data_IF_735878282085
#
_entry.id   IF_735878282085
#
_cell.length_a   1.000
_cell.length_b   1.000
_cell.length_c   1.000
_cell.angle_alpha   90.00
_cell.angle_beta   90.00
_cell.angle_gamma   90.00
#
_symmetry.space_group_name_H-M   'P 1'
#
loop_
_entity.id
_entity.type
_entity.pdbx_description
1 polymer ?
#
# COMPACT_ATOMS: atom_id res chain seq x y z
N UNK A 1 -1.89 -28.80 9.73
CA UNK A 1 -3.47 -28.13 9.49
C UNK A 1 -3.26 -28.10 7.95
N UNK A 2 -4.62 -27.94 7.27
CA UNK A 2 -4.54 -28.65 6.15
C UNK A 2 -4.39 -26.87 5.91
N UNK A 3 -4.39 -26.36 4.14
CA UNK A 3 -3.63 -24.93 3.95
C UNK A 3 -5.74 -24.53 3.59
N UNK A 4 -5.94 -23.28 4.01
CA UNK A 4 -7.58 -22.65 3.54
C UNK A 4 -7.65 -22.65 2.28
N UNK A 5 -8.84 -23.18 2.49
CA UNK A 5 -9.25 -23.55 1.01
C UNK A 5 -10.36 -22.15 0.36
N UNK A 6 -9.62 -21.61 -0.65
CA UNK A 6 -10.19 -20.41 -1.72
C UNK A 6 -11.12 -20.73 -2.05
N UNK A 7 -11.62 -22.02 -2.31
CA UNK A 7 -13.03 -22.35 -2.87
C UNK A 7 -14.20 -21.70 -1.77
N UNK A 8 -13.65 -22.16 -0.52
CA UNK A 8 -14.51 -21.98 0.45
C UNK A 8 -15.24 -20.14 0.70
N UNK A 9 -14.35 -19.28 0.46
CA UNK A 9 -14.51 -17.94 0.07
C UNK A 9 -15.08 -17.93 -1.37
N UNK A 10 -15.26 -18.77 -2.32
CA UNK A 10 -16.86 -18.63 -3.16
C UNK A 10 -17.92 -17.94 -2.04
N UNK A 11 -18.22 -18.31 -0.96
CA UNK A 11 -19.27 -18.10 -0.50
C UNK A 11 -19.13 -16.36 0.16
N UNK A 12 -18.32 -15.79 -0.09
CA UNK A 12 -18.23 -14.61 0.70
C UNK A 12 -19.02 -13.62 0.00
N UNK A 13 -19.35 -12.41 0.73
CA UNK A 13 -20.90 -11.73 0.36
C UNK A 13 -19.66 -10.94 -0.86
N UNK A 14 -20.53 -11.05 -2.32
CA UNK A 14 -19.57 -10.55 -2.99
C UNK A 14 -19.72 -8.61 -2.98
N UNK A 15 -20.75 -8.16 -2.88
CA UNK A 15 -20.32 -6.77 -2.43
C UNK A 15 -19.80 -6.46 -0.92
N UNK A 16 -19.09 -5.59 -0.37
CA UNK A 16 -18.63 -5.33 1.13
C UNK A 16 -19.71 -3.58 1.20
N UNK A 17 -20.31 -3.50 2.27
CA UNK A 17 -20.95 -2.75 3.18
C UNK A 17 -19.98 -1.71 3.31
N UNK A 18 -19.72 -0.79 2.87
CA UNK A 18 -18.63 0.56 3.57
C UNK A 18 -19.15 0.50 4.82
N UNK A 19 -18.41 0.76 5.97
CA UNK A 19 -18.68 1.78 7.39
C UNK A 19 -18.22 2.45 7.27
N UNK A 20 -18.86 3.96 7.26
CA UNK A 20 -18.87 5.02 7.37
C UNK A 20 -18.60 5.70 9.34
N UNK A 21 -18.48 4.51 9.97
CA UNK A 21 -18.70 5.28 10.71
C UNK A 21 -16.98 5.05 11.48
N UNK A 22 -16.72 6.50 11.82
CA UNK A 22 -15.26 6.92 12.29
C UNK A 22 -15.13 6.04 14.19
N UNK A 23 -14.97 5.14 14.28
CA UNK A 23 -15.14 4.39 15.61
C UNK A 23 -13.83 5.17 15.78
N UNK A 24 -13.20 5.59 17.18
CA UNK A 24 -11.88 5.83 17.88
C UNK A 24 -11.18 4.36 18.08
N UNK A 25 -10.40 4.38 18.65
CA UNK A 25 -9.24 3.30 18.31
C UNK A 25 -9.85 2.18 19.91
N UNK A 26 -9.91 2.79 20.90
CA UNK A 26 -10.57 1.82 21.70
C UNK A 26 -11.97 1.27 21.46
N UNK A 27 -12.54 1.65 20.77
CA UNK A 27 -13.96 1.17 20.47
C UNK A 27 -13.48 0.18 19.38
N UNK A 28 -12.61 0.48 18.25
CA UNK A 28 -12.09 -0.81 17.22
C UNK A 28 -12.07 -1.69 18.29
N UNK A 29 -10.61 -1.68 18.74
CA UNK A 29 -9.62 -2.70 19.73
C UNK A 29 -10.95 -3.50 20.79
N UNK A 30 -11.79 -2.98 21.06
CA UNK A 30 -13.09 -3.74 21.57
C UNK A 30 -13.80 -4.42 20.92
N UNK A 31 -14.24 -4.24 19.55
CA UNK A 31 -14.66 -4.67 18.16
C UNK A 31 -14.54 -6.28 18.61
N UNK A 32 -15.56 -7.14 18.03
CA UNK A 32 -15.58 -9.04 17.52
C UNK A 32 -14.25 -8.89 16.95
N UNK A 33 -14.23 -8.23 15.95
CA UNK A 33 -13.39 -8.54 14.88
C UNK A 33 -11.62 -8.44 15.60
N UNK A 34 -11.44 -7.38 16.42
CA UNK A 34 -10.37 -7.48 16.97
C UNK A 34 -9.86 -8.16 18.35
N UNK A 35 -10.58 -9.46 18.36
CA UNK A 35 -10.14 -10.09 19.67
C UNK A 35 -8.99 -10.87 19.20
N UNK A 36 -8.64 -11.36 18.53
CA UNK A 36 -7.88 -11.98 18.00
C UNK A 36 -6.45 -11.49 17.48
N UNK A 37 -6.41 -10.25 17.06
CA UNK A 37 -5.35 -9.44 16.36
C UNK A 37 -4.61 -8.81 17.33
N UNK A 38 -3.11 -9.23 17.02
CA UNK A 38 -1.86 -8.76 18.16
C UNK A 38 -1.33 -7.77 17.02
N UNK A 39 -0.62 -6.58 17.58
CA UNK A 39 0.26 -5.68 16.66
C UNK A 39 -0.48 -6.08 15.22
N UNK A 40 -1.54 -5.29 14.92
CA UNK A 40 -2.32 -5.46 13.40
C UNK A 40 -1.75 -6.78 12.74
N UNK A 41 -1.06 -8.09 13.40
CA UNK A 41 -1.63 -9.18 12.78
C UNK A 41 -2.54 -10.15 13.02
N UNK A 42 -2.88 -10.87 12.12
CA UNK A 42 -4.03 -11.99 12.21
C UNK A 42 -3.85 -12.67 11.27
N UNK A 43 -3.72 -14.33 11.79
CA UNK A 43 -4.19 -15.47 10.84
C UNK A 43 -4.78 -16.30 11.35
N UNK A 44 -5.92 -17.19 10.39
CA UNK A 44 -7.10 -18.15 10.57
C UNK A 44 -6.62 -19.15 11.44
N UNK A 45 -6.96 -19.55 12.51
CA UNK A 45 -6.73 -20.65 13.38
C UNK A 45 -7.08 -22.15 13.03
N UNK A 46 -8.11 -21.96 11.65
CA UNK A 46 -8.67 -23.33 12.03
C UNK A 46 -7.75 -24.21 10.17
N UNK A 47 -7.33 -23.44 9.73
CA UNK A 47 -6.60 -23.46 8.57
C UNK A 47 -5.35 -22.61 8.67
N UNK A 48 -4.30 -23.09 7.85
CA UNK A 48 -2.94 -22.48 7.20
C UNK A 48 -3.24 -21.86 5.89
N UNK A 49 -3.07 -20.22 6.39
CA UNK A 49 -2.94 -19.39 5.16
C UNK A 49 -2.02 -19.56 3.85
N UNK A 50 -2.27 -19.13 2.92
CA UNK A 50 -1.62 -19.96 1.99
C UNK A 50 -0.31 -18.45 1.78
N UNK A 51 -0.44 -17.24 1.80
CA UNK A 51 0.09 -16.65 1.88
C UNK A 51 0.41 -15.44 3.25
N UNK A 52 1.73 -15.07 3.29
CA UNK A 52 2.05 -13.80 4.55
C UNK A 52 1.90 -12.73 3.77
N UNK A 53 1.10 -11.74 4.73
CA UNK A 53 1.36 -10.32 4.00
C UNK A 53 1.31 -9.15 4.92
N UNK A 54 2.36 -8.75 4.27
CA UNK A 54 2.53 -7.26 5.13
C UNK A 54 2.03 -6.09 4.04
N UNK A 55 0.46 -5.49 4.98
CA UNK A 55 -0.07 -4.28 4.37
C UNK A 55 0.69 -3.18 4.85
N UNK A 56 1.51 -2.63 3.32
CA UNK A 56 1.78 -0.91 3.81
C UNK A 56 1.13 -0.11 3.48
N UNK A 57 0.71 1.09 4.44
CA UNK A 57 0.17 2.18 4.50
C UNK A 57 1.23 3.48 4.53
N UNK A 58 1.61 4.27 3.56
CA UNK A 58 2.15 5.28 3.55
C UNK A 58 1.21 6.46 4.50
N UNK A 59 2.07 7.04 5.64
CA UNK A 59 0.82 7.93 6.33
C UNK A 59 1.20 8.83 6.94
N UNK A 60 0.59 10.28 6.61
CA UNK A 60 1.03 11.60 7.46
C UNK A 60 -0.18 12.27 7.86
N UNK A 61 -0.63 12.39 8.99
CA UNK A 61 -1.86 13.53 9.58
C UNK A 61 -3.11 13.00 9.15
N UNK A 62 -3.09 11.91 8.86
CA UNK A 62 -4.59 11.55 8.65
C UNK A 62 -5.57 10.25 8.92
N UNK A 63 -5.73 10.84 10.58
CA UNK A 63 -6.36 9.59 11.49
C UNK A 63 -7.52 9.52 11.43
N UNK A 64 -8.56 10.57 10.59
CA UNK A 64 -9.86 10.00 10.36
C UNK A 64 -10.09 8.83 9.50
N UNK A 65 -8.99 8.82 8.20
CA UNK A 65 -9.36 7.92 7.08
C UNK A 65 -8.60 6.55 7.51
N UNK A 66 -7.37 7.01 8.39
CA UNK A 66 -7.07 5.56 9.01
C UNK A 66 -8.10 4.63 9.80
N UNK A 67 -8.65 5.31 10.58
CA UNK A 67 -9.89 5.16 11.52
C UNK A 67 -10.43 3.81 10.94
N UNK A 68 -11.45 5.12 9.42
CA UNK A 68 -12.11 4.30 8.94
C UNK A 68 -11.63 3.22 8.17
N UNK A 69 -9.90 3.20 7.89
CA UNK A 69 -9.45 1.82 7.18
C UNK A 69 -9.64 0.92 7.82
N UNK A 70 -9.01 1.24 9.02
CA UNK A 70 -8.79 0.08 10.05
C UNK A 70 -10.28 -0.72 10.30
N UNK A 71 -11.01 -0.07 10.29
CA UNK A 71 -12.60 -0.72 10.68
C UNK A 71 -13.03 -1.73 9.74
N UNK A 72 -12.78 -0.95 8.36
CA UNK A 72 -13.13 -1.55 7.10
C UNK A 72 -12.67 -2.51 6.78
N UNK A 73 -11.30 -2.53 6.54
CA UNK A 73 -10.00 -3.29 6.38
C UNK A 73 -9.25 -5.05 6.89
N UNK A 74 -9.86 -4.62 8.22
CA UNK A 74 -9.52 -5.95 9.36
C UNK A 74 -10.73 -7.38 9.07
N UNK A 75 -12.17 -6.83 8.96
CA UNK A 75 -12.57 -7.60 9.09
C UNK A 75 -12.92 -8.12 7.60
N UNK A 76 -12.51 -7.15 6.19
CA UNK A 76 -12.26 -7.58 5.01
C UNK A 76 -11.19 -8.94 4.51
N UNK A 77 -9.46 -8.43 5.47
CA UNK A 77 -9.04 -9.67 5.11
C UNK A 77 -9.25 -10.34 6.07
N UNK A 78 -9.73 -10.52 7.21
CA UNK A 78 -10.02 -12.10 8.02
C UNK A 78 -11.09 -12.97 7.21
N UNK A 79 -11.83 -11.97 6.32
CA UNK A 79 -13.01 -13.02 5.55
C UNK A 79 -12.19 -14.05 4.27
N UNK A 80 -11.11 -13.19 3.98
CA UNK A 80 -10.43 -13.98 2.91
C UNK A 80 -9.13 -14.54 3.61
N UNK A 81 -9.59 -15.22 4.90
CA UNK A 81 -8.30 -15.86 5.40
C UNK A 81 -7.01 -16.02 5.43
N UNK A 82 -6.52 -14.41 5.49
CA UNK A 82 -5.16 -14.10 5.01
C UNK A 82 -4.16 -14.65 6.15
N UNK A 83 -3.28 -14.55 5.72
CA UNK A 83 -1.64 -14.30 7.37
C UNK A 83 -1.26 -12.66 7.25
N UNK A 84 -1.57 -12.06 7.73
CA UNK A 84 -1.17 -10.77 7.03
C UNK A 84 -1.03 -9.43 8.31
N UNK A 85 0.18 -8.36 8.27
CA UNK A 85 -0.06 -7.83 9.29
C UNK A 85 0.13 -6.45 8.68
N UNK A 86 -0.71 -5.48 9.46
CA UNK A 86 -0.60 -3.49 9.08
C UNK A 86 0.28 -3.16 9.50
N UNK A 87 1.23 -2.32 8.60
CA UNK A 87 2.30 -1.24 8.92
C UNK A 87 1.69 -0.06 8.44
N UNK A 88 1.55 0.75 9.20
CA UNK A 88 1.64 2.32 9.07
C UNK A 88 2.91 3.00 8.82
N UNK A 89 3.38 3.52 7.83
CA UNK A 89 4.59 4.18 7.61
C UNK A 89 4.44 5.44 7.92
N UNK A 90 5.03 6.17 9.06
CA UNK A 90 4.00 7.47 9.40
C UNK A 90 5.70 8.70 9.06
N UNK A 91 5.52 9.46 7.75
CA UNK A 91 6.20 10.56 8.07
C UNK A 91 6.29 11.39 9.10
N UNK A 92 7.53 12.03 9.95
CA UNK A 92 7.51 12.48 11.10
C UNK A 92 7.66 14.22 10.54
N UNK A 93 8.23 14.58 9.86
CA UNK A 93 8.88 15.68 9.51
C UNK A 93 7.77 16.52 8.44
N UNK A 94 8.07 17.54 8.53
CA UNK A 94 7.48 18.74 7.64
C UNK A 94 7.74 19.15 6.43
N UNK A 95 8.77 17.93 5.82
CA UNK A 95 8.85 18.23 4.39
C UNK A 95 7.62 17.42 3.09
N UNK A 96 8.06 17.73 1.87
CA UNK A 96 7.60 17.34 1.11
C UNK A 96 6.71 15.45 1.20
N UNK A 97 5.73 15.53 1.25
CA UNK A 97 5.09 13.89 1.49
C UNK A 97 5.15 12.96 0.06
N UNK A 98 6.34 11.56 0.46
CA UNK A 98 6.95 11.14 -0.31
C UNK A 98 6.97 9.64 -0.04
N UNK A 99 5.35 9.36 -0.75
CA UNK A 99 4.71 7.95 -0.74
C UNK A 99 5.30 6.93 -1.38
N UNK A 100 6.34 6.96 -2.23
CA UNK A 100 7.31 5.92 -2.89
C UNK A 100 8.45 5.72 -1.82
N UNK A 101 8.78 7.02 -1.44
CA UNK A 101 9.56 6.53 -0.06
C UNK A 101 9.39 5.95 1.05
N UNK A 102 8.49 6.16 1.51
CA UNK A 102 7.72 5.35 2.73
C UNK A 102 7.26 3.84 2.59
N UNK A 103 7.08 3.85 1.24
CA UNK A 103 6.53 2.67 0.62
C UNK A 103 7.94 1.62 0.54
N UNK A 104 9.03 1.75 0.63
CA UNK A 104 10.07 1.10 0.47
C UNK A 104 10.42 0.92 2.06
N UNK A 105 10.21 1.86 2.44
CA UNK A 105 10.69 1.87 4.10
C UNK A 105 9.92 0.76 4.97
N UNK A 106 8.17 0.75 4.28
CA UNK A 106 7.48 -0.12 5.14
C UNK A 106 7.99 -1.74 4.56
N UNK A 107 8.27 -1.77 3.31
CA UNK A 107 9.02 -2.83 3.03
C UNK A 107 10.64 -3.33 3.48
N UNK A 108 11.11 -2.61 3.63
CA UNK A 108 12.89 -3.22 4.52
C UNK A 108 12.19 -3.27 6.08
N UNK A 109 11.30 -2.66 6.88
CA UNK A 109 11.09 -3.01 8.23
C UNK A 109 10.40 -4.25 8.20
N UNK A 110 9.10 -4.40 8.07
CA UNK A 110 8.80 -5.18 7.58
C UNK A 110 9.23 -6.31 7.51
N UNK A 111 9.92 -6.78 6.47
CA UNK A 111 10.67 -7.90 6.43
C UNK A 111 11.50 -8.55 7.79
N UNK A 112 11.84 -7.40 8.40
CA UNK A 112 12.86 -7.93 9.56
C UNK A 112 12.13 -8.17 10.61
N UNK A 113 10.31 -8.32 10.59
CA UNK A 113 9.71 -8.61 11.77
C UNK A 113 9.03 -10.12 11.20
N UNK A 114 9.10 -10.44 9.96
CA UNK A 114 8.24 -11.86 9.58
C UNK A 114 8.75 -11.91 8.17
N UNK A 115 8.55 -13.19 8.17
CA UNK A 115 9.06 -13.97 7.16
C UNK A 115 7.30 -13.60 5.74
N UNK A 116 7.44 -12.26 5.63
CA UNK A 116 6.17 -11.82 4.43
C UNK A 116 6.67 -12.37 2.81
N UNK A 117 5.94 -12.97 2.20
CA UNK A 117 6.16 -13.47 0.85
C UNK A 117 5.33 -12.59 -0.32
N UNK A 118 4.09 -11.52 0.35
CA UNK A 118 3.47 -10.56 -0.19
C UNK A 118 3.50 -9.52 -0.03
N UNK A 119 3.51 -8.16 -0.48
CA UNK A 119 3.84 -6.65 -0.26
C UNK A 119 2.02 -6.10 -0.70
N UNK A 120 1.21 -5.66 0.32
CA UNK A 120 0.61 -4.74 -0.22
C UNK A 120 0.85 -3.12 -0.44
N UNK A 121 0.61 -2.66 -0.86
CA UNK A 121 0.44 -1.04 -0.66
C UNK A 121 -0.27 0.01 -0.55
N UNK A 122 -0.59 0.63 0.37
CA UNK A 122 -2.07 0.61 -0.02
C UNK A 122 -2.16 1.95 0.68
N UNK A 123 -3.05 3.11 -0.31
CA UNK A 123 -3.56 4.54 -0.29
C UNK A 123 -4.48 4.29 1.07
N UNK A 124 -4.09 5.17 2.31
CA UNK A 124 -4.92 5.69 3.16
C UNK A 124 -6.66 5.64 3.32
N UNK A 125 -7.23 6.17 2.35
CA UNK A 125 -7.97 6.69 1.79
C UNK A 125 -8.97 5.72 0.87
N UNK A 126 -8.29 4.62 0.36
CA UNK A 126 -9.25 3.55 -0.52
C UNK A 126 -9.88 2.69 0.29
N UNK A 127 -11.00 2.30 0.47
CA UNK A 127 -11.58 1.03 0.81
C UNK A 127 -12.14 0.05 -0.30
N UNK A 128 -11.94 -1.28 0.08
CA UNK A 128 -12.21 -2.16 -0.87
C UNK A 128 -14.00 -2.33 -0.98
N UNK A 129 -14.68 -2.58 -1.80
CA UNK A 129 -16.59 -2.64 -2.07
C UNK A 129 -16.61 -4.20 -2.44
N UNK A 130 -15.32 -4.85 -2.59
CA UNK A 130 -15.92 -6.53 -3.22
C UNK A 130 -14.70 -7.49 -2.55
N UNK A 131 -15.52 -8.59 -1.59
CA UNK A 131 -14.79 -9.51 -1.19
C UNK A 131 -13.91 -10.53 -1.59
N UNK A 132 -14.11 -10.63 -3.78
CA UNK A 132 -13.70 -11.31 -4.30
C UNK A 132 -12.65 -10.69 -5.09
N UNK A 133 -12.06 -9.17 -4.69
CA UNK A 133 -10.99 -8.64 -4.82
C UNK A 133 -9.99 -9.01 -3.64
N UNK A 134 -9.25 -10.18 -4.16
CA UNK A 134 -8.04 -10.96 -3.43
C UNK A 134 -7.17 -10.16 -2.81
N UNK A 135 -6.70 -9.78 -1.77
CA UNK A 135 -5.15 -8.78 -1.38
C UNK A 135 -4.36 -10.27 -1.07
N UNK A 136 -3.75 -10.89 -2.25
CA UNK A 136 -2.72 -11.80 -2.57
C UNK A 136 -2.16 -11.30 -3.70
N UNK A 137 -0.64 -12.05 -3.83
CA UNK A 137 0.32 -12.11 -4.73
C UNK A 137 -0.42 -12.86 -5.87
N UNK A 138 -0.21 -12.35 -7.36
CA UNK A 138 -0.37 -13.68 -7.93
C UNK A 138 1.09 -13.53 -8.88
N UNK A 139 1.33 -14.62 -10.11
CA UNK A 139 2.54 -14.81 -10.34
C UNK A 139 3.52 -13.19 -11.36
N UNK A 140 2.78 -11.77 -11.06
CA UNK A 140 3.22 -10.95 -11.38
C UNK A 140 2.29 -9.30 -10.28
N UNK A 141 3.12 -8.17 -10.42
CA UNK A 141 2.51 -7.71 -9.80
C UNK A 141 1.01 -7.08 -9.98
N UNK A 142 0.06 -6.89 -9.25
CA UNK A 142 -1.20 -6.94 -9.17
C UNK A 142 -1.49 -5.15 -8.79
N UNK A 143 -2.38 -4.94 -9.85
CA UNK A 143 -3.57 -3.54 -9.29
C UNK A 143 -4.39 -3.70 -9.18
N UNK A 144 -4.91 -3.57 -7.94
CA UNK A 144 -6.00 -3.67 -7.24
C UNK A 144 -7.15 -2.69 -6.89
N UNK A 145 -6.91 -1.72 -7.13
CA UNK A 145 -8.09 -0.99 -6.53
C UNK A 145 -7.56 0.16 -8.45
N UNK A 146 -9.10 -1.13 -9.45
CA UNK A 146 -8.76 -0.46 -10.86
C UNK A 146 -9.78 0.83 -11.12
N UNK A 147 -10.69 0.58 -10.08
CA UNK A 147 -12.42 0.95 -10.25
C UNK A 147 -12.67 1.84 -8.97
N UNK A 148 -12.70 2.89 -8.98
CA UNK A 148 -12.68 4.08 -7.81
C UNK A 148 -13.62 5.18 -7.53
N UNK A 149 -14.46 5.15 -7.13
CA UNK A 149 -16.24 6.00 -7.08
C UNK A 149 -15.86 7.19 -7.57
N UNK A 150 -14.63 8.49 -7.05
CA UNK A 150 -13.49 9.26 -7.71
C UNK A 150 -13.83 9.66 -9.06
N UNK A 151 -13.60 8.39 -9.44
CA UNK A 151 -13.42 8.32 -11.16
C UNK A 151 -14.65 7.30 -11.57
N UNK A 152 -15.52 7.39 -11.62
CA UNK A 152 -16.57 6.89 -12.08
C UNK A 152 -16.78 5.35 -12.49
N UNK A 153 -15.82 4.95 -11.26
CA UNK A 153 -15.36 3.67 -11.12
C UNK A 153 -14.85 3.39 -12.63
N UNK A 154 -14.09 3.77 -13.33
CA UNK A 154 -12.82 3.88 -14.35
C UNK A 154 -11.62 4.21 -14.08
N UNK A 155 -11.29 3.01 -15.04
CA UNK A 155 -9.53 3.05 -15.03
C UNK A 155 -9.24 4.17 -15.65
N UNK A 156 -8.40 5.38 -15.33
CA UNK A 156 -8.19 6.21 -16.19
C UNK A 156 -7.46 6.52 -17.40
N UNK A 157 -6.45 5.57 -16.88
CA UNK A 157 -5.50 5.05 -18.15
C UNK A 157 -4.89 4.02 -18.20
N UNK A 158 -4.67 3.20 -19.18
CA UNK A 158 -3.97 1.71 -18.98
C UNK A 158 -2.83 1.76 -18.54
N UNK A 159 -1.70 2.65 -18.05
CA UNK A 159 -0.41 2.72 -17.33
C UNK A 159 -1.13 3.02 -15.99
N UNK A 160 -1.56 3.36 -15.40
CA UNK A 160 -2.48 3.67 -14.04
C UNK A 160 -2.20 2.67 -12.87
N UNK A 161 -1.26 2.33 -12.30
CA UNK A 161 -0.48 1.43 -11.22
C UNK A 161 -0.42 2.45 -9.88
N UNK A 162 -1.29 3.41 -9.38
CA UNK A 162 -1.70 3.74 -7.86
C UNK A 162 -2.61 3.07 -7.33
N UNK A 163 -2.98 3.84 -5.86
CA UNK A 163 -4.32 3.08 -5.09
C UNK A 163 -3.18 2.13 -4.14
N UNK A 164 -3.61 1.34 -4.88
CA UNK A 164 -3.55 -0.47 -4.00
C UNK A 164 -2.86 -1.38 -4.90
N UNK A 165 -1.74 -1.42 -4.92
CA UNK A 165 -0.36 -2.54 -5.86
C UNK A 165 -0.45 -3.91 -4.49
N UNK A 166 -0.17 -4.95 -5.30
CA UNK A 166 0.66 -5.93 -4.62
C UNK A 166 1.65 -6.86 -5.31
N UNK A 167 2.63 -6.73 -4.60
CA UNK A 167 4.08 -7.31 -5.38
C UNK A 167 4.28 -8.73 -4.29
N UNK A 168 4.76 -9.85 -4.91
CA UNK A 168 5.48 -10.89 -4.15
C UNK A 168 7.03 -10.20 -3.85
N UNK A 169 7.71 -10.28 -2.76
CA UNK A 169 8.91 -10.24 -2.63
C UNK A 169 9.93 -9.78 -3.76
N UNK A 170 10.00 -10.93 -4.50
CA UNK A 170 11.35 -11.04 -5.68
C UNK A 170 10.58 -10.13 -6.71
N UNK A 171 9.47 -9.79 -7.09
CA UNK A 171 9.04 -8.93 -8.18
C UNK A 171 9.18 -7.61 -7.76
N UNK A 172 9.57 -7.34 -6.55
CA UNK A 172 9.53 -5.69 -5.64
C UNK A 172 11.41 -5.40 -5.84
N UNK A 173 11.83 -6.73 -5.40
CA UNK A 173 13.01 -6.54 -5.56
C UNK A 173 13.61 -6.37 -6.98
N UNK A 174 13.23 -7.07 -8.16
CA UNK A 174 13.39 -7.00 -9.04
C UNK A 174 13.08 -5.91 -10.18
N UNK A 175 12.26 -5.19 -9.40
CA UNK A 175 11.90 -3.56 -9.75
C UNK A 175 12.67 -2.39 -9.15
N UNK A 176 13.72 -2.84 -8.21
CA UNK A 176 14.44 -2.00 -7.76
C UNK A 176 13.56 -1.27 -6.24
N UNK A 177 12.35 -1.76 -6.21
CA UNK A 177 11.25 -1.37 -5.20
C UNK A 177 10.66 0.63 -6.22
N UNK A 178 10.42 1.20 -5.31
CA UNK A 178 9.77 2.69 -5.62
C UNK A 178 10.84 3.96 -5.77
N UNK A 179 10.35 4.56 -7.17
CA UNK A 179 11.37 5.24 -6.88
C UNK A 179 11.41 6.35 -5.56
N UNK A 180 12.39 7.12 -5.09
CA UNK A 180 12.94 7.37 -3.94
C UNK A 180 12.58 8.87 -4.40
N UNK A 181 12.66 9.60 -5.26
CA UNK A 181 12.77 10.84 -5.95
C UNK A 181 11.40 12.00 -5.71
N UNK A 182 10.51 10.98 -5.59
CA UNK A 182 8.95 11.51 -6.17
C UNK A 182 8.65 12.63 -4.90
N UNK A 183 9.04 13.63 -4.44
CA UNK A 183 8.77 14.54 -3.48
C UNK A 183 7.53 15.10 -3.35
N UNK A 184 6.52 15.06 -2.96
CA UNK A 184 4.90 15.33 -3.39
C UNK A 184 4.38 14.40 -4.01
N UNK A 185 3.45 15.31 -4.53
CA UNK A 185 2.50 14.36 -5.15
C UNK A 185 2.51 14.40 -6.64
N UNK A 186 2.59 13.02 -7.47
CA UNK A 186 2.39 12.89 -8.96
C UNK A 186 3.47 12.20 -9.49
N UNK A 187 3.53 10.91 -10.51
CA UNK A 187 4.08 10.44 -11.25
C UNK A 187 4.84 9.51 -10.49
N UNK A 188 4.87 8.87 -9.35
CA UNK A 188 5.35 7.60 -8.82
C UNK A 188 5.00 6.52 -8.80
N UNK A 189 3.92 6.71 -9.36
CA UNK A 189 2.88 5.42 -9.77
C UNK A 189 3.12 4.85 -10.76
N UNK A 190 3.15 5.86 -11.76
CA UNK A 190 3.46 6.44 -13.31
C UNK A 190 4.89 5.59 -13.47
N UNK A 191 5.62 5.59 -12.58
CA UNK A 191 7.35 5.27 -12.89
C UNK A 191 7.43 4.02 -12.12
N UNK A 192 6.74 3.45 -11.05
CA UNK A 192 6.71 2.32 -10.72
C UNK A 192 6.05 1.50 -11.98
N UNK A 193 4.94 1.79 -12.78
CA UNK A 193 4.25 0.93 -14.03
C UNK A 193 5.45 0.99 -14.82
N UNK A 194 6.60 1.70 -15.35
CA UNK A 194 7.42 1.83 -16.17
C UNK A 194 8.57 0.75 -15.67
N UNK A 195 8.51 0.93 -14.78
CA UNK A 195 9.53 -0.30 -13.87
C UNK A 195 9.07 -1.53 -14.18
N UNK A 196 7.96 -1.57 -13.89
CA UNK A 196 7.14 -3.15 -13.80
C UNK A 196 7.25 -3.43 -15.51
N UNK A 197 6.78 -3.11 -16.52
CA UNK A 197 6.81 -2.81 -17.95
C UNK A 197 7.86 -2.97 -18.31
N UNK A 198 9.37 -2.99 -17.68
CA UNK A 198 10.25 -2.90 -18.14
C UNK A 198 11.07 -4.63 -17.71
N UNK A 199 10.75 -4.77 -16.63
CA UNK A 199 11.39 -5.87 -15.58
C UNK A 199 10.53 -6.82 -15.58
N UNK A 200 9.55 -6.97 -15.59
CA UNK A 200 8.47 -7.88 -15.42
C UNK A 200 7.39 -8.10 -16.86
N UNK A 201 7.80 -7.15 -17.54
CA UNK A 201 6.49 -6.84 -18.97
C UNK A 201 4.77 -7.19 -18.86
N UNK A 202 4.39 -7.42 -17.62
CA UNK A 202 3.13 -7.41 -17.49
C UNK A 202 2.66 -6.91 -15.90
N UNK A 203 1.02 -6.35 -15.53
CA UNK A 203 0.49 -6.82 -14.30
C UNK A 203 -0.62 -7.35 -14.94
N UNK A 204 -1.65 -7.73 -13.53
CA UNK A 204 -2.46 -8.59 -13.25
C UNK A 204 -3.06 -7.30 -12.37
N UNK A 205 -4.88 -7.47 -13.10
CA UNK A 205 -6.19 -6.95 -12.64
C UNK A 205 -7.52 -7.46 -12.14
N UNK A 206 -8.15 -7.46 -11.30
CA UNK A 206 -9.19 -7.94 -11.08
C UNK A 206 -9.95 -7.32 -12.25
N UNK A 207 -11.65 -7.90 -12.28
CA UNK A 207 -12.35 -7.34 -13.50
C UNK A 207 -13.13 -6.00 -12.77
N UNK A 208 -13.43 -5.09 -13.23
CA UNK A 208 -13.37 -4.15 -13.35
C UNK A 208 -14.77 -4.25 -12.01
N UNK A 209 -15.60 -4.50 -12.44
CA UNK A 209 -16.71 -4.90 -11.19
C UNK A 209 -16.56 -5.48 -10.05
N UNK A 210 -15.50 -5.72 -9.54
CA UNK A 210 -14.91 -6.96 -8.49
C UNK A 210 -13.95 -5.88 -8.04
N UNK A 211 -12.55 -5.39 -8.67
CA UNK A 211 -11.78 -3.95 -8.07
C UNK A 211 -12.21 -2.40 -7.87
N UNK A 212 -13.39 -2.22 -7.77
CA UNK A 212 -13.79 -1.82 -7.10
C UNK A 212 -13.67 -0.96 -5.44
N UNK A 213 -13.19 0.47 -5.80
CA UNK A 213 -13.07 1.15 -4.44
C UNK A 213 -13.62 1.99 -3.93
N UNK A 214 -14.42 2.59 -2.50
CA UNK A 214 -14.80 3.95 -2.71
C UNK A 214 -13.38 4.72 -2.20
N UNK A 215 -12.97 6.19 -2.30
CA UNK A 215 -12.38 6.63 -1.89
C UNK A 215 -13.02 7.29 -0.67
N UNK A 216 -12.41 7.90 0.29
CA UNK A 216 -12.81 8.39 1.75
C UNK A 216 -12.49 10.09 1.38
N UNK A 217 -13.82 10.51 1.00
CA UNK A 217 -13.79 12.21 0.71
C UNK A 217 -14.26 12.95 1.65
N UNK A 218 -13.09 13.50 2.35
CA UNK A 218 -13.64 14.22 3.48
C UNK A 218 -13.05 15.91 2.85
N UNK A 219 -13.50 16.84 2.88
CA UNK A 219 -13.21 18.07 2.41
C UNK A 219 -11.89 18.85 2.65
N UNK A 220 -11.07 18.24 4.01
CA UNK A 220 -9.69 18.51 4.30
C UNK A 220 -8.72 17.57 3.58
N UNK A 221 -8.78 17.26 1.54
CA UNK A 221 -8.19 16.69 0.95
C UNK A 221 -7.07 18.64 0.91
N UNK A 222 -6.72 18.68 1.75
CA UNK A 222 -5.31 19.36 1.38
C UNK A 222 -4.14 18.83 0.36
N UNK A 223 -4.66 18.89 -1.03
CA UNK A 223 -4.10 18.09 -1.92
C UNK A 223 -2.31 18.72 -1.67
N UNK A 224 -1.82 17.07 -1.72
CA UNK A 224 -0.63 17.28 -1.09
C UNK A 224 -0.09 18.35 -2.58
N UNK A 225 0.70 18.94 -2.16
CA UNK A 225 1.94 19.52 -2.78
C UNK A 225 2.33 19.36 -4.12
N UNK A 226 2.00 19.48 -5.72
CA UNK A 226 2.62 18.42 -6.50
C UNK A 226 4.09 18.68 -6.53
N UNK A 227 4.72 17.35 -6.77
CA UNK A 227 6.07 17.33 -7.12
C UNK A 227 6.34 18.12 -8.61
N UNK A 228 6.63 19.22 -8.51
CA UNK A 228 7.08 20.71 -9.26
C UNK A 228 7.68 19.86 -10.57
N UNK A 229 8.69 18.62 -10.63
CA UNK A 229 9.85 17.90 -11.53
C UNK A 229 9.28 16.11 -11.86
N UNK A 230 8.09 16.12 -11.72
CA UNK A 230 7.44 14.94 -11.93
C UNK A 230 7.58 14.23 -13.41
N UNK A 231 7.29 15.58 -14.58
CA UNK A 231 7.49 15.20 -15.57
C UNK A 231 8.88 14.94 -16.05
N UNK A 232 9.78 15.67 -15.86
CA UNK A 232 11.10 15.82 -15.63
C UNK A 232 11.56 14.47 -15.17
N UNK A 233 11.12 13.74 -14.38
CA UNK A 233 11.40 12.35 -13.40
C UNK A 233 10.64 11.31 -14.61
N UNK A 234 9.68 11.80 -14.72
CA UNK A 234 9.09 10.64 -15.64
C UNK A 234 9.68 9.77 -17.06
N UNK A 235 9.92 11.51 -17.71
CA UNK A 235 10.84 11.37 -19.11
C UNK A 235 12.48 10.85 -19.13
N UNK A 236 12.67 10.91 -17.58
CA UNK A 236 14.05 10.37 -17.57
C UNK A 236 13.88 8.83 -16.66
N UNK A 237 13.01 8.06 -17.45
CA UNK A 237 12.56 6.66 -17.12
C UNK A 237 14.08 5.58 -16.71
N UNK A 238 14.74 6.06 -17.70
CA UNK A 238 15.96 4.93 -17.14
C UNK A 238 16.96 4.64 -16.37
N UNK A 239 16.32 5.15 -15.12
CA UNK A 239 17.50 5.41 -13.82
C UNK A 239 16.74 4.60 -12.65
N UNK A 240 16.21 3.08 -13.10
CA UNK A 240 15.43 2.53 -11.96
C UNK A 240 16.84 1.91 -11.46
N UNK A 241 17.84 1.53 -11.91
CA UNK A 241 18.90 0.57 -11.32
C UNK A 241 19.88 1.94 -10.47
N UNK A 242 19.72 3.26 -10.47
CA UNK A 242 20.08 4.30 -9.74
C UNK A 242 19.33 5.27 -8.48
N UNK A 243 17.73 4.80 -8.30
CA UNK A 243 17.22 5.14 -7.84
C UNK A 243 16.07 4.38 -7.08
N UNK A 244 16.18 4.00 -5.68
CA UNK A 244 14.57 2.97 -5.83
C UNK A 244 15.00 1.97 -4.44
N UNK A 245 14.77 0.84 -4.65
CA UNK A 245 14.89 0.07 -2.87
C UNK A 245 16.26 0.45 -2.47
N UNK A 246 17.67 -0.01 -3.19
CA UNK A 246 18.93 0.14 -3.11
C UNK A 246 19.11 0.95 -2.26
N UNK A 247 18.79 2.48 -2.83
CA UNK A 247 19.33 4.04 -2.26
C UNK A 247 18.28 4.31 -1.17
N UNK A 248 17.36 3.45 -0.27
CA UNK A 248 16.40 4.06 0.27
C UNK A 248 17.23 4.74 1.50
N UNK A 249 16.84 5.95 1.59
CA UNK A 249 17.85 6.50 3.09
C UNK A 249 16.86 7.05 3.62
N UNK A 250 16.46 6.98 5.14
CA UNK A 250 15.94 7.60 6.19
C UNK A 250 16.31 7.23 7.88
N UNK A 251 15.55 8.29 8.94
CA UNK A 251 15.88 7.93 9.96
C UNK A 251 15.06 7.27 10.39
N UNK A 252 14.85 6.28 11.08
CA UNK A 252 14.25 5.50 12.19
C UNK A 252 13.90 6.00 13.07
N UNK A 253 12.75 6.50 13.56
CA UNK A 253 12.98 7.07 14.82
C UNK A 253 12.28 6.08 15.90
N UNK A 254 11.05 5.20 15.39
CA UNK A 254 10.73 4.45 16.04
C UNK A 254 9.75 3.50 15.73
N UNK A 255 9.60 2.20 16.53
CA UNK A 255 8.30 1.09 15.86
C UNK A 255 7.84 1.09 17.11
N UNK A 256 6.48 1.13 16.71
CA UNK A 256 5.23 0.90 17.79
C UNK A 256 4.21 -0.06 17.18
N UNK A 257 3.75 -1.38 18.17
CA UNK A 257 3.35 -2.20 18.27
C UNK A 257 1.93 -1.98 19.27
N UNK A 258 0.97 -1.44 18.25
CA UNK A 258 -0.27 -1.00 18.81
C UNK A 258 -1.03 -2.58 18.27
N UNK A 259 -2.41 -2.84 19.09
CA UNK A 259 -3.28 -3.73 18.63
C UNK A 259 -3.84 -4.16 17.11
N UNK A 260 -3.78 -2.57 17.12
CA UNK A 260 -4.99 -2.88 15.00
C UNK A 260 -3.45 -2.84 14.20
N UNK A 261 -2.05 -2.34 14.24
CA UNK A 261 -1.19 -2.08 13.30
C UNK A 261 0.18 -2.26 14.10
N UNK A 262 1.00 -1.96 13.69
CA UNK A 262 2.34 -1.81 13.75
C UNK A 262 2.47 -0.23 13.02
N UNK A 263 2.87 0.77 13.88
CA UNK A 263 3.20 1.85 13.69
C UNK A 263 4.81 2.09 13.11
N UNK A 264 5.61 2.31 12.12
CA UNK A 264 7.04 2.40 11.76
C UNK A 264 7.17 4.19 11.38
N UNK A 265 7.47 5.04 12.59
CA UNK A 265 7.61 6.20 12.53
C UNK A 265 8.86 6.57 12.05
N UNK A 266 9.40 7.45 11.12
CA UNK A 266 10.15 7.85 10.38
C UNK A 266 10.95 9.30 9.80
N UNK A 267 11.76 9.76 9.79
CA UNK A 267 11.66 10.85 9.90
C UNK A 267 12.80 11.19 8.12
N UNK A 268 12.04 11.72 6.75
CA UNK A 268 12.89 11.90 6.13
C UNK A 268 13.55 13.12 5.75
N UNK A 269 14.53 13.18 4.76
CA UNK A 269 15.90 13.76 4.24
C UNK A 269 14.87 14.71 2.75
N UNK A 270 14.85 15.59 2.61
CA UNK A 270 14.51 16.61 1.64
C UNK A 270 15.45 16.88 1.03
N UNK A 271 15.45 16.08 -0.35
CA UNK A 271 16.51 16.66 -1.36
C UNK A 271 16.10 17.38 -2.25
N UNK A 272 17.13 18.75 -2.00
CA UNK A 272 17.29 19.66 -3.28
C UNK A 272 17.06 19.35 -4.95
N UNK A 273 16.56 19.51 -5.85
CA UNK A 273 16.27 19.28 -7.17
C UNK A 273 18.08 18.73 -7.62
N UNK A 274 19.26 19.80 -7.53
CA UNK A 274 20.40 19.00 -7.62
C UNK A 274 20.97 18.34 -7.40
N UNK A 275 20.48 17.81 -5.95
CA UNK A 275 21.15 16.76 -5.49
C UNK A 275 20.13 15.60 -5.92
N UNK A 276 19.10 15.74 -6.01
CA UNK A 276 18.13 14.91 -7.05
C UNK A 276 18.99 14.18 -8.61
N UNK A 277 19.34 15.52 -8.82
CA UNK A 277 20.15 15.06 -10.63
C UNK A 277 21.62 14.53 -10.06
N UNK A 278 22.03 14.58 -9.30
CA UNK A 278 23.21 14.19 -9.10
C UNK A 278 23.20 12.45 -8.75
N UNK A 279 22.37 12.13 -7.89
CA UNK A 279 21.91 11.13 -7.62
C UNK A 279 21.33 10.19 -9.14
N UNK A 280 20.83 11.07 -9.37
CA UNK A 280 19.87 9.73 -10.81
C UNK A 280 20.77 9.98 -11.78
N UNK A 281 21.93 10.74 -11.46
CA UNK A 281 22.77 11.14 -12.90
C UNK A 281 21.90 11.79 -14.24
N UNK A 282 21.29 12.96 -14.18
CA UNK A 282 20.51 13.80 -14.92
C UNK A 282 21.41 14.84 -15.33
N UNK A 283 21.88 15.15 -16.32
CA UNK A 283 22.23 15.94 -16.70
C UNK A 283 22.12 17.04 -17.34
#
# INVERSE_FOLDING_TARGET
MPFCDQNESTKLPQVVTIRHEILDYYQMESASFSKNILSGHWWPKKCQANSRLAIIISYRNREKHLKLLLNNLHPFLQRQLLDYTIFVVNQHDNNLFNRALLSNIGYLESIKLYNYTCFIFHDVDLLPEDDRNWYTCENKPRHLSVAVDKFDYQLLWPGLFGGVTAFRRKDFIDVNGFATVYQGWGGEDDDMYNRVMKKLQNITRPPIDVGRYKMIQNGDHTTSEPNPHRHDLLTFNYRYSLDGLTTTEYKLNEIKFYKLFVLIDVTLTQLTWDQIKQRIGFA
#
